data_IF_203283458511
#
_entry.id   IF_203283458511
#
_cell.length_a   1.000
_cell.length_b   1.000
_cell.length_c   1.000
_cell.angle_alpha   90.00
_cell.angle_beta   90.00
_cell.angle_gamma   90.00
#
_symmetry.space_group_name_H-M   'P 1'
#
loop_
_entity.id
_entity.type
_entity.pdbx_description
1 polymer ?
#
# COMPACT_ATOMS: atom_id res chain seq x y z
N UNK A 1 15.93 -36.22 -16.12
CA UNK A 1 15.11 -35.25 -16.91
C UNK A 1 13.97 -35.11 -16.21
N UNK A 2 13.77 -33.61 -15.61
CA UNK A 2 12.88 -33.02 -14.85
C UNK A 2 11.69 -32.95 -15.78
N UNK A 3 10.99 -34.02 -16.13
CA UNK A 3 9.93 -33.74 -16.53
C UNK A 3 8.58 -32.39 -16.28
N UNK A 4 8.12 -31.33 -16.80
CA UNK A 4 7.39 -30.42 -16.39
C UNK A 4 6.10 -30.76 -16.67
N UNK A 5 4.99 -30.73 -15.75
CA UNK A 5 3.71 -31.30 -16.38
C UNK A 5 3.23 -30.54 -17.21
N UNK A 6 3.15 -30.87 -18.29
CA UNK A 6 2.52 -30.23 -19.92
C UNK A 6 1.13 -30.63 -19.76
N UNK A 7 -0.08 -30.83 -19.01
CA UNK A 7 -1.26 -31.28 -19.21
C UNK A 7 -2.29 -29.86 -19.09
N UNK A 8 -2.23 -28.84 -20.41
CA UNK A 8 -3.48 -27.72 -20.34
C UNK A 8 -4.61 -28.19 -20.76
N UNK A 9 -5.07 -29.59 -20.62
CA UNK A 9 -6.57 -30.00 -21.23
C UNK A 9 -7.00 -29.79 -19.60
N UNK A 10 -7.53 -28.64 -19.01
CA UNK A 10 -8.60 -29.00 -18.12
C UNK A 10 -8.25 -27.71 -16.72
N UNK A 11 -7.46 -26.48 -16.96
CA UNK A 11 -7.41 -25.39 -16.16
C UNK A 11 -9.20 -24.92 -16.22
N UNK A 12 -9.54 -25.43 -14.96
CA UNK A 12 -10.68 -24.97 -15.04
C UNK A 12 -10.95 -23.32 -14.13
N UNK A 13 -12.22 -22.69 -14.85
CA UNK A 13 -12.74 -21.09 -14.66
C UNK A 13 -12.40 -21.22 -13.34
N UNK A 14 -12.89 -22.09 -12.37
CA UNK A 14 -12.66 -21.89 -10.56
C UNK A 14 -11.18 -22.00 -10.21
N UNK A 15 -10.42 -22.87 -10.83
CA UNK A 15 -8.92 -23.17 -10.26
C UNK A 15 -8.62 -21.87 -11.05
N UNK A 16 -8.56 -21.13 -12.08
CA UNK A 16 -8.03 -19.64 -12.59
C UNK A 16 -8.69 -18.89 -11.36
N UNK A 17 -9.90 -18.86 -10.70
CA UNK A 17 -10.31 -17.60 -10.22
C UNK A 17 -9.73 -17.77 -8.45
N UNK A 18 -9.21 -18.98 -8.10
CA UNK A 18 -8.73 -19.22 -7.06
C UNK A 18 -7.62 -18.57 -7.26
N UNK A 19 -6.65 -18.86 -7.70
CA UNK A 19 -5.37 -18.40 -8.09
C UNK A 19 -5.38 -16.72 -8.62
N UNK A 20 -5.95 -16.08 -9.06
CA UNK A 20 -6.34 -15.13 -9.08
C UNK A 20 -6.76 -14.17 -8.04
N UNK A 21 -7.94 -14.78 -7.08
CA UNK A 21 -7.70 -14.36 -5.81
C UNK A 21 -6.82 -14.02 -4.81
N UNK A 22 -6.12 -15.30 -4.65
CA UNK A 22 -4.56 -15.59 -4.13
C UNK A 22 -4.23 -13.82 -4.02
N UNK A 23 -3.51 -14.19 -5.43
CA UNK A 23 -2.68 -13.24 -5.87
C UNK A 23 -3.30 -11.71 -5.55
N UNK A 24 -4.61 -11.34 -5.66
CA UNK A 24 -5.18 -10.31 -5.21
C UNK A 24 -5.09 -9.56 -4.07
N UNK A 25 -5.56 -10.64 -3.39
CA UNK A 25 -5.14 -10.36 -2.08
C UNK A 25 -3.53 -10.30 -1.21
N UNK A 26 -2.73 -10.54 -1.64
CA UNK A 26 -1.02 -10.78 -2.10
C UNK A 26 -0.58 -9.12 -2.35
N UNK A 27 -1.27 -8.96 -3.52
CA UNK A 27 -0.88 -7.79 -4.17
C UNK A 27 -1.15 -6.35 -3.62
N UNK A 28 -2.26 -6.13 -2.76
CA UNK A 28 -2.52 -5.43 -1.94
C UNK A 28 -1.63 -5.15 -0.37
N UNK A 29 -1.13 -6.26 -0.31
CA UNK A 29 0.32 -6.05 0.93
C UNK A 29 1.26 -5.25 0.18
N UNK A 30 1.27 -6.21 -0.94
CA UNK A 30 3.06 -5.89 -1.53
C UNK A 30 2.97 -3.90 -2.08
N UNK A 31 2.06 -3.79 -2.78
CA UNK A 31 1.47 -2.28 -3.40
C UNK A 31 1.62 -1.24 -1.90
N UNK A 32 1.41 -1.52 -0.81
CA UNK A 32 1.32 -0.78 0.43
C UNK A 32 2.60 -0.80 1.20
N UNK A 33 3.38 -1.64 0.58
CA UNK A 33 5.11 -1.23 1.13
C UNK A 33 5.51 -0.42 0.05
N UNK A 34 5.29 -0.93 -0.86
CA UNK A 34 6.08 0.05 -2.31
C UNK A 34 5.32 1.50 -2.59
N UNK A 35 4.24 1.41 -2.56
CA UNK A 35 3.63 2.44 -2.39
C UNK A 35 3.94 3.66 -1.50
N UNK A 36 4.11 3.09 -0.37
CA UNK A 36 5.10 4.22 0.71
C UNK A 36 6.39 4.28 0.68
N UNK A 37 7.06 3.71 0.01
CA UNK A 37 8.72 4.07 -0.59
C UNK A 37 8.71 4.99 -1.92
N UNK A 38 7.54 4.70 -2.93
CA UNK A 38 7.31 5.63 -4.03
C UNK A 38 6.99 7.35 -3.31
N UNK A 39 6.16 7.33 -2.53
CA UNK A 39 5.65 8.32 -1.87
C UNK A 39 7.19 9.30 -1.27
N UNK A 40 8.28 8.78 -0.68
CA UNK A 40 9.63 8.93 0.14
C UNK A 40 10.02 9.53 -1.24
N UNK A 41 10.38 8.84 -2.30
CA UNK A 41 10.81 9.09 -3.10
C UNK A 41 10.29 9.79 -4.07
N UNK A 42 9.36 10.64 -4.07
CA UNK A 42 8.44 11.89 -4.48
C UNK A 42 8.69 12.83 -3.66
N UNK A 43 8.49 12.91 -2.40
CA UNK A 43 8.85 14.00 -1.53
C UNK A 43 10.44 14.23 -2.08
N UNK A 44 11.48 12.96 -1.56
CA UNK A 44 12.95 13.93 -2.21
C UNK A 44 12.91 15.01 -3.35
N UNK A 45 12.34 14.06 -4.12
CA UNK A 45 11.86 14.89 -5.84
C UNK A 45 11.57 16.12 -6.21
N UNK A 46 10.21 16.47 -4.90
CA UNK A 46 9.84 17.73 -5.02
C UNK A 46 10.80 18.98 -3.83
N UNK A 47 11.76 17.93 -2.88
CA UNK A 47 12.42 18.63 -1.98
C UNK A 47 13.17 19.46 -2.85
N UNK A 48 14.02 18.45 -3.67
CA UNK A 48 15.36 18.77 -4.75
C UNK A 48 15.17 19.82 -5.56
N UNK A 49 13.62 19.66 -5.67
CA UNK A 49 13.09 20.84 -6.78
C UNK A 49 12.96 21.84 -6.08
N UNK A 50 12.70 22.36 -4.82
CA UNK A 50 12.51 22.90 -4.12
C UNK A 50 13.69 23.66 -3.52
N UNK A 51 15.19 23.20 -4.13
CA UNK A 51 16.19 23.85 -3.62
C UNK A 51 16.82 23.12 -2.26
N UNK A 52 16.02 22.35 -1.40
CA UNK A 52 16.21 21.25 -0.29
C UNK A 52 17.57 20.23 -0.57
N UNK A 53 18.70 20.27 -0.46
CA UNK A 53 19.40 19.03 -0.03
C UNK A 53 19.16 17.81 0.42
N UNK A 54 18.58 18.06 1.45
CA UNK A 54 17.99 16.76 2.86
C UNK A 54 17.51 15.63 2.40
N UNK A 55 18.37 14.53 1.90
CA UNK A 55 17.81 13.08 1.41
C UNK A 55 16.77 12.48 2.36
N UNK A 56 15.12 12.49 2.29
CA UNK A 56 14.53 11.38 3.29
C UNK A 56 15.40 10.18 3.20
N UNK A 57 15.08 9.58 3.81
CA UNK A 57 15.56 8.20 4.03
C UNK A 57 14.50 7.53 3.88
N UNK A 58 14.72 6.22 3.16
CA UNK A 58 13.21 5.40 3.04
C UNK A 58 13.16 4.86 4.30
N UNK A 59 11.94 4.12 4.42
CA UNK A 59 11.19 4.41 5.69
C UNK A 59 11.38 2.99 6.07
N UNK A 60 11.55 2.35 6.84
CA UNK A 60 12.04 0.84 7.56
C UNK A 60 10.22 0.76 7.81
N UNK A 61 10.18 -0.47 7.49
CA UNK A 61 8.45 -0.93 7.66
C UNK A 61 8.33 -1.08 9.47
N UNK A 62 8.28 0.05 10.03
CA UNK A 62 7.86 0.10 11.55
C UNK A 62 6.14 -0.05 11.34
N UNK A 63 5.64 -0.57 12.64
CA UNK A 63 4.18 -1.10 13.35
C UNK A 63 3.51 0.42 12.90
N UNK A 64 3.93 1.75 13.06
CA UNK A 64 3.33 2.79 12.52
C UNK A 64 2.83 2.71 11.20
N UNK A 65 3.50 1.94 10.28
CA UNK A 65 2.87 2.51 8.72
C UNK A 65 1.43 1.63 8.35
N UNK A 66 0.87 0.26 9.43
CA UNK A 66 -0.06 0.07 9.47
C UNK A 66 -1.10 0.95 10.03
N UNK A 67 -0.56 2.21 10.30
CA UNK A 67 -1.96 2.98 10.53
C UNK A 67 -1.55 4.17 9.92
N UNK A 68 -0.76 4.19 9.28
CA UNK A 68 -0.28 5.44 8.19
C UNK A 68 -1.16 5.06 7.18
N UNK A 69 -2.17 6.88 6.54
CA UNK A 69 -2.80 7.04 5.55
C UNK A 69 -2.78 5.82 4.37
N UNK A 70 -3.78 5.27 4.28
CA UNK A 70 -4.11 4.24 3.00
C UNK A 70 -5.73 4.52 2.61
N UNK A 71 -6.31 3.91 1.20
CA UNK A 71 -7.37 3.98 0.79
C UNK A 71 -8.24 3.57 1.37
N UNK A 72 -8.11 3.03 2.68
CA UNK A 72 -8.96 2.23 3.40
C UNK A 72 -9.26 3.19 4.86
N UNK A 73 -8.72 4.09 4.97
CA UNK A 73 -8.72 4.80 6.42
C UNK A 73 -8.49 6.40 5.95
N UNK A 74 -9.19 6.71 4.80
CA UNK A 74 -9.15 7.77 4.00
C UNK A 74 -10.36 8.64 4.26
N UNK A 75 -11.42 8.31 4.57
CA UNK A 75 -12.77 8.83 5.49
C UNK A 75 -12.73 8.81 6.56
N UNK A 76 -12.00 8.29 6.90
CA UNK A 76 -11.61 8.12 9.25
C UNK A 76 -11.43 9.91 9.30
N UNK A 77 -10.46 10.21 8.62
CA UNK A 77 -10.25 11.67 9.04
C UNK A 77 -10.92 12.56 8.71
N UNK A 78 -12.02 12.60 7.39
CA UNK A 78 -12.85 13.14 7.18
C UNK A 78 -13.86 13.46 8.07
N UNK A 79 -14.05 12.50 8.76
CA UNK A 79 -14.94 12.13 9.74
C UNK A 79 -14.86 12.44 11.31
N UNK A 80 -13.46 11.82 11.44
CA UNK A 80 -12.99 12.09 13.08
C UNK A 80 -12.80 13.90 13.27
N UNK A 81 -12.13 14.43 12.10
CA UNK A 81 -12.13 16.39 12.45
C UNK A 81 -13.35 16.99 13.06
N UNK A 82 -14.59 16.27 12.27
CA UNK A 82 -15.86 17.00 12.94
C UNK A 82 -15.55 16.78 14.63
N UNK A 83 -15.02 15.45 15.46
CA UNK A 83 -15.41 15.32 16.30
C UNK A 83 -14.15 15.72 17.42
N UNK A 84 -13.09 15.88 16.91
CA UNK A 84 -11.83 16.48 17.95
C UNK A 84 -12.22 18.46 17.72
N UNK A 85 -13.19 18.95 17.21
CA UNK A 85 -13.13 20.39 17.83
C UNK A 85 -14.50 20.48 18.72
N UNK A 86 -15.35 19.12 19.20
CA UNK A 86 -16.92 19.18 20.43
C UNK A 86 -16.28 18.78 21.54
N UNK A 87 -14.85 18.55 21.66
CA UNK A 87 -14.33 18.18 23.07
C UNK A 87 -13.46 19.36 23.49
N UNK A 88 -13.17 20.45 22.73
CA UNK A 88 -12.23 21.44 23.08
C UNK A 88 -13.25 22.80 23.52
N UNK A 89 -14.67 23.01 22.97
CA UNK A 89 -15.54 23.75 23.60
C UNK A 89 -16.06 23.73 24.50
N UNK A 90 -15.97 23.31 26.11
CA UNK A 90 -16.45 23.34 27.39
C UNK A 90 -15.48 24.06 28.30
#
# INVERSE_FOLDING_TARGET
MNKFITNKKGQGLIEYLIIVAIVAVGSIAVIKVVGANIDVQFANVAKALGGDSGKVAAKEVTEGMYKKRDFGNFFEDSVNDKSSNKSKGK
#
